data_IF_075588866713
#
_entry.id   IF_075588866713
#
_cell.length_a   1.000
_cell.length_b   1.000
_cell.length_c   1.000
_cell.angle_alpha   90.00
_cell.angle_beta   90.00
_cell.angle_gamma   90.00
#
_symmetry.space_group_name_H-M   'P 1'
#
loop_
_entity.id
_entity.type
_entity.pdbx_description
1 polymer ?
#
# COMPACT_ATOMS: atom_id res chain seq x y z
N UNK A 1 -6.64 -17.24 4.60
CA UNK A 1 -7.05 -16.33 3.15
C UNK A 1 -7.74 -16.85 2.20
N UNK A 2 -8.74 -16.30 1.69
CA UNK A 2 -9.73 -16.94 0.56
C UNK A 2 -9.09 -16.41 -1.20
N UNK A 3 -8.22 -17.46 -1.86
CA UNK A 3 -8.09 -17.23 -3.39
C UNK A 3 -9.36 -17.53 -4.09
N UNK A 4 -9.43 -16.40 -4.98
CA UNK A 4 -10.44 -16.08 -5.62
C UNK A 4 -9.98 -16.16 -6.95
N UNK A 5 -10.67 -16.73 -8.45
CA UNK A 5 -10.04 -17.78 -9.45
C UNK A 5 -11.11 -16.40 -11.09
N UNK A 6 -10.22 -16.09 -11.90
CA UNK A 6 -10.55 -15.36 -13.01
C UNK A 6 -11.14 -14.10 -12.48
N UNK A 7 -10.71 -13.19 -11.36
CA UNK A 7 -11.18 -12.63 -10.96
C UNK A 7 -10.75 -10.91 -11.48
N UNK A 8 -11.67 -10.28 -11.56
CA UNK A 8 -11.99 -8.93 -12.23
C UNK A 8 -10.73 -7.69 -11.22
N UNK A 9 -10.15 -7.13 -11.69
CA UNK A 9 -8.91 -6.36 -10.98
C UNK A 9 -9.89 -5.04 -11.40
N UNK A 10 -10.97 -4.44 -12.57
CA UNK A 10 -11.31 -3.31 -12.61
C UNK A 10 -11.65 -2.35 -11.67
N UNK A 11 -11.87 -2.83 -10.61
CA UNK A 11 -12.42 -2.05 -8.77
C UNK A 11 -10.85 -1.34 -8.57
N UNK A 12 -9.56 -2.42 -8.87
CA UNK A 12 -8.40 -2.36 -8.21
C UNK A 12 -7.42 -1.45 -8.77
N UNK A 13 -8.05 -0.43 -10.11
CA UNK A 13 -6.83 0.08 -10.48
C UNK A 13 -7.24 0.99 -10.94
N UNK A 14 -6.87 2.63 -10.83
CA UNK A 14 -7.52 3.59 -10.88
C UNK A 14 -7.88 4.13 -12.54
N UNK A 15 -7.25 3.38 -13.57
CA UNK A 15 -7.48 3.68 -14.67
C UNK A 15 -9.18 2.78 -14.98
N UNK A 16 -9.37 1.91 -14.23
CA UNK A 16 -11.05 1.12 -14.50
C UNK A 16 -10.94 0.37 -15.52
N UNK A 17 -9.51 -0.45 -15.90
CA UNK A 17 -9.78 -1.22 -16.91
C UNK A 17 -10.14 -2.60 -16.64
N UNK A 18 -10.89 -3.03 -16.93
CA UNK A 18 -11.15 -4.81 -17.07
C UNK A 18 -11.10 -5.58 -16.93
N UNK A 19 -9.39 -5.78 -16.69
CA UNK A 19 -8.99 -7.23 -17.13
C UNK A 19 -8.76 -8.07 -15.83
N UNK A 20 -9.01 -9.33 -15.70
CA UNK A 20 -9.01 -10.34 -14.85
C UNK A 20 -7.63 -11.38 -14.41
N UNK A 21 -7.53 -11.57 -13.29
CA UNK A 21 -6.49 -12.17 -12.93
C UNK A 21 -6.50 -13.52 -12.97
N UNK A 22 -5.49 -14.41 -13.02
CA UNK A 22 -5.98 -16.04 -12.62
C UNK A 22 -5.97 -16.16 -11.67
N UNK A 23 -5.38 -15.31 -10.61
CA UNK A 23 -5.27 -16.10 -8.99
C UNK A 23 -5.87 -14.26 -8.64
N UNK A 24 -6.31 -14.47 -7.36
CA UNK A 24 -6.39 -13.05 -6.67
C UNK A 24 -7.12 -13.74 -5.00
N UNK A 25 -5.82 -12.95 -4.19
CA UNK A 25 -6.17 -12.87 -3.13
C UNK A 25 -6.06 -11.38 -2.44
N UNK A 26 -6.70 -11.33 -1.18
CA UNK A 26 -5.99 -9.96 -0.64
C UNK A 26 -5.33 -10.59 1.26
N UNK A 27 -3.79 -10.05 1.46
CA UNK A 27 -3.68 -9.89 2.75
C UNK A 27 -3.79 -9.24 3.45
N UNK A 28 -3.88 -9.16 5.04
CA UNK A 28 -3.90 -8.47 6.12
C UNK A 28 -2.78 -8.53 7.34
N UNK A 29 -2.23 -9.47 6.94
CA UNK A 29 -0.71 -9.96 8.19
C UNK A 29 0.29 -9.78 7.23
N UNK A 30 1.70 -10.25 7.31
CA UNK A 30 3.04 -10.47 7.46
C UNK A 30 2.97 -11.96 7.07
N UNK A 31 1.95 -12.98 8.02
CA UNK A 31 2.14 -14.63 8.35
C UNK A 31 1.15 -15.07 6.94
N UNK A 32 0.14 -14.18 6.98
CA UNK A 32 -0.54 -14.43 5.56
C UNK A 32 0.34 -14.42 4.16
N UNK A 33 1.07 -13.36 4.24
CA UNK A 33 1.72 -13.00 2.78
C UNK A 33 2.79 -14.50 2.56
N UNK A 34 3.22 -14.77 4.22
CA UNK A 34 4.72 -15.83 3.82
C UNK A 34 3.96 -17.21 3.62
N UNK A 35 2.67 -17.68 4.51
CA UNK A 35 1.98 -18.59 4.30
C UNK A 35 1.64 -18.75 2.59
N UNK A 36 0.99 -17.78 1.92
CA UNK A 36 1.14 -18.06 0.29
C UNK A 36 2.73 -17.93 -0.56
N UNK A 37 2.97 -17.05 -0.30
CA UNK A 37 4.54 -17.37 -0.42
C UNK A 37 5.16 -18.86 -0.85
N UNK A 38 4.90 -19.39 0.49
CA UNK A 38 5.88 -20.48 0.55
C UNK A 38 5.36 -21.71 -0.70
N UNK A 39 3.95 -21.53 -0.99
CA UNK A 39 2.76 -22.85 -1.85
C UNK A 39 2.78 -21.90 -3.38
N UNK A 40 3.06 -20.58 -3.19
CA UNK A 40 2.81 -20.28 -4.32
C UNK A 40 4.19 -20.65 -5.27
N UNK A 41 3.39 -21.00 -6.97
CA UNK A 41 3.93 -21.41 -8.23
C UNK A 41 3.75 -20.72 -9.11
N UNK A 42 2.87 -19.67 -8.96
CA UNK A 42 2.34 -18.85 -10.02
C UNK A 42 2.90 -17.75 -10.09
N UNK A 43 3.10 -16.73 -11.15
CA UNK A 43 3.88 -15.61 -11.73
C UNK A 43 3.18 -14.69 -10.60
N UNK A 44 3.75 -13.66 -10.04
CA UNK A 44 3.39 -12.96 -8.28
C UNK A 44 3.47 -11.41 -9.17
N UNK A 45 2.17 -10.74 -8.60
CA UNK A 45 2.24 -9.02 -8.18
C UNK A 45 1.62 -9.06 -7.17
N UNK A 46 2.18 -8.36 -6.54
CA UNK A 46 1.83 -7.46 -4.88
C UNK A 46 1.14 -6.16 -5.56
N UNK A 47 -0.01 -5.94 -5.71
CA UNK A 47 -1.11 -4.60 -5.64
C UNK A 47 -0.89 -3.96 -4.48
N UNK A 48 -1.12 -2.98 -4.07
CA UNK A 48 -1.29 -1.89 -3.33
C UNK A 48 -2.29 -0.98 -4.32
N UNK A 49 -2.23 0.73 -3.91
CA UNK A 49 -3.91 1.15 -4.04
C UNK A 49 -3.87 1.10 -5.96
N UNK A 50 -3.21 0.45 -6.65
CA UNK A 50 -3.75 0.11 -8.08
C UNK A 50 -3.23 1.50 -8.42
N UNK A 51 -2.83 2.57 -8.36
CA UNK A 51 -2.88 4.08 -9.16
C UNK A 51 -1.79 4.73 -10.17
N UNK A 52 -0.56 3.74 -9.52
CA UNK A 52 0.50 3.97 -10.71
C UNK A 52 0.89 1.86 -11.74
N UNK A 53 -0.32 1.49 -11.81
CA UNK A 53 0.08 0.26 -12.91
C UNK A 53 -0.76 0.41 -13.86
N UNK A 54 -0.07 -0.13 -15.11
CA UNK A 54 -1.32 0.36 -16.85
C UNK A 54 -1.61 -1.29 -17.06
N UNK A 55 -2.46 -1.67 -16.79
CA UNK A 55 -2.96 -3.39 -17.25
C UNK A 55 -3.17 -3.23 -18.62
N UNK A 56 -2.43 -3.85 -19.42
CA UNK A 56 -2.29 -3.82 -20.79
C UNK A 56 -3.21 -5.10 -21.71
N UNK A 57 -3.54 -6.52 -20.47
CA UNK A 57 -4.17 -7.65 -21.12
C UNK A 57 -4.47 -8.36 -19.63
N UNK A 58 -4.90 -9.11 -19.57
CA UNK A 58 -5.59 -10.48 -17.88
C UNK A 58 -3.56 -11.00 -17.61
N UNK A 59 -3.64 -10.96 -16.63
CA UNK A 59 -2.36 -11.45 -15.42
C UNK A 59 -2.87 -12.79 -15.66
N UNK A 60 -1.83 -13.52 -15.92
CA UNK A 60 -2.03 -15.12 -16.10
C UNK A 60 -1.21 -15.22 -14.96
N UNK A 61 -1.28 -15.08 -13.57
CA UNK A 61 -0.92 -15.31 -12.21
C UNK A 61 -1.49 -15.01 -10.79
N UNK A 62 -0.60 -15.13 -9.90
CA UNK A 62 -1.41 -14.62 -8.17
C UNK A 62 -1.38 -12.57 -8.66
N UNK A 63 -2.40 -12.15 -8.04
CA UNK A 63 -2.48 -10.84 -7.47
C UNK A 63 -2.97 -10.76 -6.21
N UNK A 64 -1.83 -10.40 -5.48
CA UNK A 64 -1.87 -10.38 -4.33
C UNK A 64 -2.22 -9.23 -3.75
N UNK A 65 -3.44 -8.39 -3.39
CA UNK A 65 -3.60 -7.04 -2.55
C UNK A 65 -2.92 -7.09 -0.87
N UNK A 66 -2.32 -5.68 -1.43
CA UNK A 66 -2.61 -5.60 0.35
C UNK A 66 -2.97 -4.95 0.96
N UNK A 67 -3.48 -5.88 2.59
CA UNK A 67 -4.33 -4.83 3.10
C UNK A 67 -4.13 -4.53 4.46
N UNK A 68 -2.85 -5.34 4.87
CA UNK A 68 -2.03 -4.84 6.09
C UNK A 68 -2.81 -3.31 6.65
N UNK A 69 -3.63 -3.15 7.03
CA UNK A 69 -4.13 -2.00 8.01
C UNK A 69 -4.18 -1.40 9.16
N UNK A 70 -3.01 -0.91 10.35
CA UNK A 70 -3.34 -0.76 11.32
C UNK A 70 -1.97 0.96 10.95
N UNK A 71 -2.86 1.75 11.86
CA UNK A 71 -1.92 3.23 12.41
C UNK A 71 -1.66 3.14 13.94
N UNK A 72 -0.31 2.86 14.27
CA UNK A 72 -0.20 2.77 15.44
C UNK A 72 0.84 3.81 16.24
N UNK A 73 0.48 4.76 17.06
CA UNK A 73 1.90 5.75 17.77
C UNK A 73 2.74 4.68 18.57
N UNK A 74 3.99 5.00 17.95
CA UNK A 74 4.91 3.85 18.33
C UNK A 74 5.91 4.35 19.60
N UNK A 75 6.59 5.71 19.41
CA UNK A 75 6.81 6.73 20.07
C UNK A 75 6.93 8.69 20.33
N UNK A 76 7.02 9.17 20.91
CA UNK A 76 6.98 10.85 20.88
C UNK A 76 8.19 11.06 21.62
N UNK A 77 8.46 12.22 21.43
CA UNK A 77 10.00 12.85 22.06
C UNK A 77 9.57 14.26 21.86
N UNK A 78 10.46 15.39 22.34
CA UNK A 78 10.18 16.50 21.96
C UNK A 78 10.49 17.42 20.54
N UNK A 79 11.09 16.37 19.98
CA UNK A 79 10.72 16.67 18.35
C UNK A 79 10.31 16.20 17.28
N UNK A 80 10.12 14.96 17.70
CA UNK A 80 9.07 14.11 16.98
C UNK A 80 8.00 13.14 17.64
N UNK A 81 7.52 12.56 16.32
CA UNK A 81 6.13 11.42 17.02
C UNK A 81 6.64 10.44 15.94
N UNK A 82 6.85 9.15 16.19
CA UNK A 82 6.67 7.78 15.59
C UNK A 82 5.44 7.20 15.31
N UNK A 83 5.53 7.15 14.14
CA UNK A 83 4.41 6.30 13.55
C UNK A 83 4.21 5.14 12.76
N UNK A 84 3.94 4.12 13.35
CA UNK A 84 3.80 2.88 12.41
C UNK A 84 2.77 2.54 11.92
N UNK A 85 2.77 2.42 10.42
CA UNK A 85 1.72 2.97 9.37
C UNK A 85 1.79 1.25 8.74
N UNK A 86 0.64 0.39 8.55
CA UNK A 86 0.19 -0.32 7.41
C UNK A 86 0.46 -0.03 6.36
N UNK A 87 1.29 -0.91 5.33
CA UNK A 87 1.34 -0.81 3.65
C UNK A 87 0.41 -0.69 2.93
N UNK A 88 -0.82 -1.29 3.60
CA UNK A 88 -2.24 -1.45 2.84
C UNK A 88 -2.81 -0.30 3.08
N UNK A 89 -2.69 0.52 4.02
CA UNK A 89 -3.51 1.97 4.01
C UNK A 89 -3.21 2.95 3.09
N UNK A 90 -4.60 3.82 2.87
CA UNK A 90 -4.45 4.73 1.90
C UNK A 90 -3.72 6.27 2.33
N UNK A 91 -2.67 6.27 1.05
CA UNK A 91 -1.68 7.05 1.71
C UNK A 91 -2.35 8.80 2.03
N UNK A 92 -3.88 9.07 1.89
CA UNK A 92 -4.46 10.30 1.85
C UNK A 92 -5.04 9.93 3.51
N UNK A 93 -5.44 8.68 3.40
CA UNK A 93 -6.52 8.52 4.74
C UNK A 93 -5.33 8.43 5.55
N UNK A 94 -4.00 8.31 5.72
CA UNK A 94 -2.80 8.34 6.96
C UNK A 94 -2.74 9.77 6.93
N UNK A 95 -2.41 10.40 5.90
CA UNK A 95 -2.23 12.15 6.11
C UNK A 95 -3.63 12.81 6.79
N UNK A 96 -4.68 12.25 6.50
CA UNK A 96 -5.67 13.02 7.41
C UNK A 96 -5.69 12.71 8.76
N UNK A 97 -5.43 11.29 9.24
CA UNK A 97 -4.84 10.87 10.43
C UNK A 97 -3.96 11.43 11.34
N UNK A 98 -2.44 11.81 10.80
CA UNK A 98 -1.90 12.57 10.85
C UNK A 98 -2.72 14.33 11.44
N UNK A 99 -3.13 14.99 10.42
CA UNK A 99 -3.65 15.97 10.69
C UNK A 99 -4.81 16.02 11.93
N UNK A 100 -5.45 14.75 11.82
CA UNK A 100 -6.60 14.52 12.90
C UNK A 100 -5.98 14.74 14.67
N UNK A 101 -4.69 14.03 14.60
CA UNK A 101 -3.78 13.99 15.86
C UNK A 101 -2.68 14.86 16.08
N UNK A 102 -2.81 15.95 15.36
CA UNK A 102 -1.80 17.16 15.21
C UNK A 102 -0.50 16.88 14.87
N UNK A 103 -0.57 15.59 14.10
CA UNK A 103 0.91 14.81 13.60
C UNK A 103 1.19 15.88 12.34
N UNK A 104 2.35 16.71 12.57
CA UNK A 104 3.01 17.72 11.55
C UNK A 104 3.96 17.66 10.75
N UNK A 105 3.90 17.43 8.90
CA UNK A 105 5.59 17.05 8.15
C UNK A 105 4.78 16.07 6.94
N UNK A 106 3.36 15.92 6.54
CA UNK A 106 2.80 14.93 5.53
C UNK A 106 1.65 15.91 5.13
N UNK A 107 0.81 17.12 5.74
CA UNK A 107 0.13 17.59 5.26
C UNK A 107 0.55 17.83 3.82
N UNK A 108 0.88 18.65 3.30
CA UNK A 108 0.98 19.15 2.06
C UNK A 108 1.26 17.59 0.71
N UNK A 109 1.70 16.45 1.92
CA UNK A 109 1.31 15.16 0.35
C UNK A 109 0.16 14.81 0.42
N UNK A 110 -0.70 15.62 0.71
CA UNK A 110 -2.15 14.71 0.42
C UNK A 110 -2.80 14.97 -0.31
N UNK A 111 -3.94 14.22 -1.18
CA UNK A 111 -4.39 13.49 -2.13
C UNK A 111 -3.37 13.17 -2.80
N UNK A 112 -2.37 13.03 -2.90
CA UNK A 112 -1.42 11.81 -3.69
C UNK A 112 -2.30 10.45 -3.72
N UNK A 113 -1.94 9.94 -4.63
CA UNK A 113 -2.63 8.66 -5.05
C UNK A 113 -1.82 7.44 -4.47
N UNK A 114 -1.93 6.49 -4.07
CA UNK A 114 -1.23 4.95 -3.88
C UNK A 114 -1.42 5.11 -1.68
N UNK A 115 -1.14 3.97 -1.62
CA UNK A 115 -0.93 3.31 -0.35
C UNK A 115 0.24 3.63 0.38
N UNK A 116 0.52 3.36 1.13
CA UNK A 116 1.56 3.72 2.27
C UNK A 116 2.79 2.77 2.09
N UNK A 117 2.74 2.07 1.65
CA UNK A 117 3.63 0.77 1.31
C UNK A 117 4.48 1.52 0.11
N UNK A 118 3.22 2.10 -0.97
CA UNK A 118 4.08 2.03 -2.00
C UNK A 118 4.63 3.23 -2.26
N UNK A 119 4.63 4.19 -1.53
CA UNK A 119 5.13 5.71 -1.18
C UNK A 119 6.66 6.11 -1.36
N UNK A 120 7.36 4.78 -0.97
CA UNK A 120 9.33 5.17 -0.76
C UNK A 120 9.40 4.62 -2.52
N UNK A 121 8.82 3.94 -2.99
CA UNK A 121 9.13 3.45 -3.86
C UNK A 121 9.64 4.55 -5.40
N UNK A 122 8.36 5.46 -4.93
CA UNK A 122 8.50 6.77 -5.83
C UNK A 122 9.11 8.10 -5.15
N UNK A 123 9.60 7.94 -3.69
CA UNK A 123 9.64 9.11 -3.06
C UNK A 123 8.57 9.81 -2.85
N UNK A 124 7.20 9.68 -2.89
CA UNK A 124 6.38 10.54 -3.20
C UNK A 124 6.69 11.85 -2.95
N UNK A 125 6.15 13.40 -3.57
CA UNK A 125 6.55 14.65 -2.90
C UNK A 125 5.62 15.30 -3.50
N UNK A 126 5.42 16.99 -3.12
CA UNK A 126 4.47 17.61 -3.54
C UNK A 126 5.14 18.85 -3.05
N UNK A 127 4.95 20.12 -3.63
CA UNK A 127 5.09 21.23 -2.94
C UNK A 127 6.32 21.70 -1.62
N UNK A 128 7.32 20.99 -2.14
CA UNK A 128 8.65 21.36 -1.58
C UNK A 128 9.45 20.39 -0.08
N UNK A 129 8.14 19.16 -0.48
CA UNK A 129 8.08 18.04 1.04
C UNK A 129 7.98 16.43 0.36
N UNK A 130 9.22 15.75 0.79
CA UNK A 130 9.06 14.53 -0.03
C UNK A 130 9.29 13.13 0.88
N UNK A 131 8.59 12.12 0.70
CA UNK A 131 7.82 11.27 1.79
C UNK A 131 9.90 11.05 2.59
N UNK A 132 10.41 10.70 1.72
CA UNK A 132 12.02 10.56 2.21
C UNK A 132 12.31 11.60 3.75
N UNK A 133 11.53 12.59 3.63
CA UNK A 133 11.82 13.80 5.05
C UNK A 133 11.61 13.03 5.72
N UNK A 134 10.08 12.68 6.14
CA UNK A 134 9.47 11.86 7.35
C UNK A 134 9.72 10.37 7.53
N UNK A 135 10.20 9.78 6.68
CA UNK A 135 10.12 8.25 6.76
C UNK A 135 11.94 8.37 8.05
N UNK A 136 11.34 7.38 9.27
CA UNK A 136 12.22 6.92 9.91
C UNK A 136 13.10 5.75 9.65
N UNK A 137 12.12 4.98 9.23
CA UNK A 137 12.65 3.14 8.73
C UNK A 137 11.49 2.89 8.05
N UNK A 138 11.92 1.52 6.97
CA UNK A 138 10.95 0.62 6.02
C UNK A 138 11.07 -0.40 6.79
N UNK A 139 9.99 -1.57 7.46
CA UNK A 139 10.08 -2.73 7.39
C UNK A 139 9.87 -3.56 6.13
N UNK A 140 10.33 -4.37 5.40
CA UNK A 140 10.15 -4.89 4.48
C UNK A 140 10.39 -6.55 4.73
N UNK A 141 10.02 -7.33 3.85
CA UNK A 141 9.89 -8.39 3.97
C UNK A 141 11.14 -8.95 2.63
#
# INVERSE_FOLDING_TARGET
MQILHNFSLKPFNTFGIDIYAKLFAGFASVNELEEVLVENTEQLLILGGGSNILFTKNYDGLVLKNEIGSIELVKEDEDYVYVKVGAGIGWHAFVLYCIENNYAGVENLSLIPGNVGASPMQNIGAYGVEVKDVFFFIRGL
#
